data_IF_974695570713
#
_entry.id   IF_974695570713
#
_cell.length_a   1.000
_cell.length_b   1.000
_cell.length_c   1.000
_cell.angle_alpha   90.00
_cell.angle_beta   90.00
_cell.angle_gamma   90.00
#
_symmetry.space_group_name_H-M   'P 1'
#
loop_
_entity.id
_entity.type
_entity.pdbx_description
1 polymer ?
#
# COMPACT_ATOMS: atom_id res chain seq x y z
N UNK A 1 -3.63 9.01 -12.88
CA UNK A 1 -3.39 10.02 -11.74
C UNK A 1 -4.15 10.11 -10.49
N UNK A 2 -5.35 10.02 -10.43
CA UNK A 2 -6.29 9.83 -9.54
C UNK A 2 -6.63 8.62 -8.72
N UNK A 3 -6.24 7.70 -9.61
CA UNK A 3 -6.30 6.40 -8.90
C UNK A 3 -5.34 6.38 -7.62
N UNK A 4 -3.92 6.31 -7.98
CA UNK A 4 -2.56 6.28 -7.38
C UNK A 4 -3.19 6.65 -5.96
N UNK A 5 -3.35 8.41 -5.77
CA UNK A 5 -3.77 8.93 -4.52
C UNK A 5 -4.53 8.47 -3.86
N UNK A 6 -5.46 7.92 -4.51
CA UNK A 6 -7.09 7.13 -3.57
C UNK A 6 -6.62 5.73 -2.71
N UNK A 7 -5.22 5.16 -3.17
CA UNK A 7 -4.74 3.62 -2.83
C UNK A 7 -3.87 4.34 -2.00
N UNK A 8 -2.90 5.50 -1.94
CA UNK A 8 -2.17 5.97 -0.91
C UNK A 8 -3.28 6.81 0.32
N UNK A 9 -3.79 7.49 -0.23
CA UNK A 9 -4.88 7.76 0.90
C UNK A 9 -5.38 7.04 1.74
N UNK A 10 -6.07 6.13 1.44
CA UNK A 10 -6.42 4.41 1.84
C UNK A 10 -5.21 4.04 2.80
N UNK A 11 -4.26 4.15 2.13
CA UNK A 11 -3.12 3.28 3.33
C UNK A 11 -2.18 4.04 4.18
N UNK A 12 -2.50 5.83 4.02
CA UNK A 12 -2.56 7.02 5.18
C UNK A 12 -3.27 6.32 6.39
N UNK A 13 -4.49 6.91 5.68
CA UNK A 13 -5.79 5.78 6.90
C UNK A 13 -5.94 5.07 7.36
N UNK A 14 -5.49 3.73 6.75
CA UNK A 14 -5.25 2.71 7.59
C UNK A 14 -4.45 2.50 8.52
N UNK A 15 -2.70 3.22 8.22
CA UNK A 15 -2.12 3.33 8.81
C UNK A 15 -2.06 4.44 10.21
N UNK A 16 -2.98 5.25 10.29
CA UNK A 16 -3.49 6.09 11.15
C UNK A 16 -4.39 5.49 12.33
N UNK A 17 -4.86 3.67 11.73
CA UNK A 17 -5.51 3.29 12.83
C UNK A 17 -7.23 2.72 12.56
N UNK A 18 -7.73 3.31 11.33
CA UNK A 18 -8.56 2.93 10.79
C UNK A 18 -8.84 2.04 9.34
N UNK A 19 -7.80 1.39 9.67
CA UNK A 19 -7.40 0.16 9.28
C UNK A 19 -8.33 -1.34 9.22
N UNK A 20 -8.65 -2.16 8.46
CA UNK A 20 -9.47 -3.62 8.96
C UNK A 20 -8.37 -4.18 9.78
N UNK A 21 -9.09 -4.55 11.20
CA UNK A 21 -8.25 -4.95 12.32
C UNK A 21 -8.21 -6.68 11.74
N UNK A 22 -6.83 -7.47 12.07
CA UNK A 22 -6.51 -8.80 11.71
C UNK A 22 -7.58 -10.04 11.88
N UNK A 23 -7.79 -10.77 11.44
CA UNK A 23 -6.95 -11.55 9.98
C UNK A 23 -6.68 -10.93 8.69
N UNK A 24 -7.73 -9.85 8.43
CA UNK A 24 -7.15 -9.42 7.04
C UNK A 24 -5.98 -8.77 6.92
N UNK A 25 -5.79 -8.78 5.72
CA UNK A 25 -4.37 -8.30 5.21
C UNK A 25 -4.85 -6.93 4.91
N UNK A 26 -4.72 -6.03 6.13
CA UNK A 26 -4.32 -4.54 5.95
C UNK A 26 -2.34 -4.22 6.01
N UNK A 27 -2.18 -4.09 4.90
CA UNK A 27 -0.68 -3.81 5.29
C UNK A 27 -0.60 -2.24 5.71
N UNK A 28 -1.37 -1.20 5.45
CA UNK A 28 -1.22 -0.27 5.91
C UNK A 28 -1.06 -0.44 7.71
N UNK A 29 -2.14 -0.73 8.47
CA UNK A 29 -2.61 -0.87 9.09
C UNK A 29 -1.31 -2.32 10.09
N UNK A 30 -0.90 -2.77 9.26
CA UNK A 30 0.34 -3.84 9.67
C UNK A 30 1.59 -2.92 9.66
N UNK A 31 1.74 -2.09 8.82
CA UNK A 31 2.98 -0.94 8.92
C UNK A 31 2.32 -0.60 10.80
N UNK A 32 1.30 0.49 10.21
CA UNK A 32 1.52 0.96 12.03
C UNK A 32 1.51 0.33 13.23
N UNK A 33 1.16 -1.30 13.22
CA UNK A 33 1.56 -2.20 14.54
C UNK A 33 2.80 -2.77 14.61
N UNK A 34 3.73 -2.56 13.55
CA UNK A 34 4.96 -3.38 13.68
C UNK A 34 5.98 -1.89 13.59
N UNK A 35 5.67 -0.64 13.40
CA UNK A 35 7.02 0.43 13.40
C UNK A 35 7.68 0.23 14.75
N UNK A 36 7.23 0.39 15.60
CA UNK A 36 8.02 -0.03 17.18
C UNK A 36 9.14 -1.02 17.21
N UNK A 37 8.88 -2.13 16.25
CA UNK A 37 9.13 -3.19 16.23
C UNK A 37 10.73 -3.18 15.18
N UNK A 38 10.63 -2.31 14.46
CA UNK A 38 11.69 -2.04 13.36
C UNK A 38 12.56 -1.32 14.17
N UNK A 39 13.09 -0.90 15.57
CA UNK A 39 13.88 -0.60 16.36
C UNK A 39 14.40 -2.04 17.00
N UNK A 40 13.61 -2.93 17.32
CA UNK A 40 14.04 -4.10 17.60
C UNK A 40 14.71 -5.06 16.32
N UNK A 41 15.14 -4.90 15.65
CA UNK A 41 15.45 -5.22 14.30
C UNK A 41 14.59 -6.02 13.31
N UNK A 42 12.94 -6.22 13.42
CA UNK A 42 12.48 -6.39 12.86
C UNK A 42 12.09 -5.82 11.38
N UNK A 43 12.55 -5.33 10.89
CA UNK A 43 12.13 -4.39 10.22
C UNK A 43 11.81 -4.58 8.66
N UNK A 44 12.20 -6.05 8.30
CA UNK A 44 11.52 -6.69 7.52
C UNK A 44 9.89 -7.11 7.24
N UNK A 45 9.44 -7.41 8.22
CA UNK A 45 8.09 -6.64 7.80
C UNK A 45 7.47 -5.46 8.03
N UNK A 46 7.86 -4.47 8.28
CA UNK A 46 7.67 -3.30 7.64
C UNK A 46 7.84 -3.12 6.35
N UNK A 47 9.07 -3.43 5.68
CA UNK A 47 9.58 -2.70 4.52
C UNK A 47 8.86 -3.70 3.50
N UNK A 48 8.19 -5.40 4.19
CA UNK A 48 7.57 -6.03 2.88
C UNK A 48 6.18 -5.29 2.79
N UNK A 49 5.31 -4.88 3.86
CA UNK A 49 4.03 -4.05 3.89
C UNK A 49 4.46 -3.45 2.69
N UNK A 50 5.05 -2.42 2.96
CA UNK A 50 5.31 -0.89 2.13
C UNK A 50 5.96 -1.48 0.83
N UNK A 51 6.83 -2.37 0.28
CA UNK A 51 6.95 -2.75 -1.06
C UNK A 51 5.92 -3.23 -1.92
N UNK A 52 4.61 -3.93 -0.72
CA UNK A 52 3.31 -4.43 -1.59
C UNK A 52 2.46 -3.58 -1.59
N UNK A 53 2.31 -2.60 -0.84
CA UNK A 53 1.52 -1.33 -0.84
C UNK A 53 2.48 -0.42 -2.63
N UNK A 54 3.33 0.00 -2.34
CA UNK A 54 4.30 0.52 -3.30
C UNK A 54 4.17 -0.38 -5.21
N UNK A 55 4.21 -1.78 -4.95
CA UNK A 55 3.92 -2.85 -6.34
C UNK A 55 2.79 -2.39 -6.74
N UNK A 56 1.20 -2.38 -6.01
CA UNK A 56 0.32 -2.33 -6.01
C UNK A 56 0.32 -0.77 -6.75
N UNK A 57 0.84 0.06 -6.12
CA UNK A 57 0.42 1.58 -6.83
C UNK A 57 0.54 1.26 -7.90
N UNK A 58 2.31 1.15 -8.70
CA UNK A 58 2.59 0.67 -9.29
C UNK A 58 1.87 -0.17 -10.67
N UNK A 59 1.84 -1.61 -10.27
CA UNK A 59 0.80 -2.08 -11.28
C UNK A 59 -0.50 -1.36 -11.84
N UNK A 60 -1.23 -1.06 -10.66
CA UNK A 60 -2.91 -0.24 -11.08
C UNK A 60 -1.88 0.78 -12.14
N UNK A 61 -1.05 1.77 -12.03
CA UNK A 61 -0.67 2.58 -13.02
C UNK A 61 -0.32 2.31 -14.57
N UNK A 62 0.69 1.27 -14.10
CA UNK A 62 0.74 0.47 -15.35
C UNK A 62 -0.52 -0.26 -16.48
N UNK A 63 -1.58 -0.71 -15.35
CA UNK A 63 -2.72 -0.63 -16.02
C UNK A 63 -3.75 0.33 -16.91
N UNK A 64 -3.43 1.25 -15.80
CA UNK A 64 -4.08 2.34 -16.04
C UNK A 64 -4.03 3.13 -17.72
N UNK A 65 -2.45 3.15 -17.67
CA UNK A 65 -1.62 3.86 -18.84
C UNK A 65 -1.60 2.23 -20.20
N UNK A 66 -1.52 1.61 -19.88
CA UNK A 66 -1.81 0.44 -20.84
C UNK A 66 -3.04 0.70 -21.62
N UNK A 67 -4.07 0.98 -20.44
CA UNK A 67 -5.49 0.45 -20.70
C UNK A 67 -5.62 1.97 -21.53
N UNK A 68 -6.01 3.15 -20.89
CA UNK A 68 -5.47 4.56 -21.80
C UNK A 68 -4.33 4.50 -23.62
N UNK A 69 -3.59 3.48 -23.52
CA UNK A 69 -2.76 3.41 -24.67
C UNK A 69 -4.11 2.48 -25.87
N UNK A 70 -4.45 1.32 -25.02
CA UNK A 70 -5.00 0.23 -26.07
C UNK A 70 -6.60 1.15 -26.60
N UNK A 71 -6.69 2.15 -25.87
CA UNK A 71 -8.19 3.13 -26.24
C UNK A 71 -8.04 3.90 -27.19
N UNK A 72 -6.97 4.50 -27.51
CA UNK A 72 -5.74 6.01 -27.67
C UNK A 72 -5.72 5.69 -29.16
N UNK A 73 -5.28 4.45 -29.34
CA UNK A 73 -5.10 3.60 -30.54
C UNK A 73 -6.16 3.34 -32.01
#
# INVERSE_FOLDING_TARGET
VRLGYAIFAVATLSFMGFGIQPPSPDWGLSISSNYGMIGAGFCCTVLFDALAIASLVIGVNLVADGVHGAFND
#
